data_IF_886728570631
#
_entry.id   IF_886728570631
#
_cell.length_a   1.000
_cell.length_b   1.000
_cell.length_c   1.000
_cell.angle_alpha   90.00
_cell.angle_beta   90.00
_cell.angle_gamma   90.00
#
_symmetry.space_group_name_H-M   'P 1'
#
loop_
_entity.id
_entity.type
_entity.pdbx_description
1 polymer ?
#
# COMPACT_ATOMS: atom_id res chain seq x y z
N UNK A 1 19.70 38.47 27.24
CA UNK A 1 20.16 40.06 27.37
C UNK A 1 18.28 40.68 27.56
N UNK A 2 18.07 41.50 28.46
CA UNK A 2 17.09 42.49 28.51
C UNK A 2 16.58 42.70 27.17
N UNK A 3 17.28 43.40 26.05
CA UNK A 3 17.20 43.91 24.95
C UNK A 3 16.63 42.59 23.95
N UNK A 4 16.92 41.59 24.15
CA UNK A 4 16.60 39.94 23.29
C UNK A 4 14.97 39.86 23.61
N UNK A 5 14.74 40.45 25.31
CA UNK A 5 13.33 39.74 25.56
C UNK A 5 12.43 40.90 24.81
N UNK A 6 12.78 41.81 25.15
CA UNK A 6 11.90 43.62 24.22
C UNK A 6 11.75 43.03 23.38
N UNK A 7 12.78 42.43 22.06
CA UNK A 7 12.43 42.23 20.65
C UNK A 7 11.30 41.25 20.60
N UNK A 8 11.83 40.08 20.83
CA UNK A 8 11.00 38.71 20.98
C UNK A 8 9.42 39.03 21.10
N UNK A 9 9.31 39.98 22.57
CA UNK A 9 8.00 40.48 22.71
C UNK A 9 6.98 41.27 21.82
N UNK A 10 7.91 42.14 21.67
CA UNK A 10 7.66 43.70 20.67
C UNK A 10 7.46 43.02 19.02
N UNK A 11 8.38 41.90 18.43
CA UNK A 11 8.07 41.60 16.80
C UNK A 11 7.28 39.90 17.40
N UNK A 12 7.85 39.01 17.80
CA UNK A 12 7.23 37.84 18.13
C UNK A 12 5.60 37.78 18.79
N UNK A 13 6.02 38.16 19.83
CA UNK A 13 4.95 38.32 21.02
C UNK A 13 5.49 37.03 21.91
N UNK A 14 5.05 37.24 23.56
CA UNK A 14 5.58 36.46 24.30
C UNK A 14 4.52 36.64 25.30
N UNK A 15 4.21 34.93 24.99
CA UNK A 15 2.46 34.98 26.49
C UNK A 15 2.75 35.68 27.42
N UNK A 16 2.21 36.62 28.23
CA UNK A 16 1.90 36.94 29.10
C UNK A 16 1.08 36.75 30.19
N UNK A 17 0.23 35.73 30.24
CA UNK A 17 -0.15 34.56 30.56
C UNK A 17 -1.36 33.64 29.99
N UNK A 18 -1.63 32.61 30.96
CA UNK A 18 -2.69 31.72 30.06
C UNK A 18 -3.64 31.68 30.51
N UNK A 19 -5.19 31.91 29.88
CA UNK A 19 -6.43 32.25 29.85
C UNK A 19 -6.77 30.66 29.91
N UNK A 20 -7.75 30.03 30.96
CA UNK A 20 -8.08 28.67 31.40
C UNK A 20 -9.67 28.74 30.66
N UNK A 21 -10.51 27.95 29.58
CA UNK A 21 -11.39 28.15 29.40
C UNK A 21 -11.91 26.59 29.32
N UNK A 22 -12.35 26.07 30.55
CA UNK A 22 -12.86 24.64 30.67
C UNK A 22 -11.92 23.52 30.85
N UNK A 23 -11.44 22.67 29.89
CA UNK A 23 -10.35 22.00 29.48
C UNK A 23 -9.08 22.98 28.58
N UNK A 24 -9.69 23.82 27.87
CA UNK A 24 -8.68 24.46 27.21
C UNK A 24 -7.82 25.80 27.45
N UNK A 25 -7.06 25.31 27.27
CA UNK A 25 -5.82 26.89 27.49
C UNK A 25 -5.66 27.75 25.98
N UNK A 26 -5.63 29.02 26.53
CA UNK A 26 -4.90 29.82 25.55
C UNK A 26 -3.87 30.67 25.97
N UNK A 27 -2.41 31.27 25.11
CA UNK A 27 -2.22 31.46 26.08
C UNK A 27 -2.44 33.31 25.26
N UNK A 28 -2.36 34.31 26.37
CA UNK A 28 -2.90 35.71 25.83
C UNK A 28 -0.95 36.43 25.40
N UNK A 29 -0.85 36.61 24.53
CA UNK A 29 -0.08 36.84 23.61
C UNK A 29 0.13 38.58 24.05
N UNK A 30 1.47 38.94 24.17
CA UNK A 30 1.44 40.41 24.04
C UNK A 30 2.49 40.82 23.03
N UNK A 31 2.01 41.43 21.89
CA UNK A 31 3.16 42.08 21.40
C UNK A 31 2.46 43.42 20.36
N UNK A 32 3.44 43.83 19.82
CA UNK A 32 3.36 45.44 18.99
C UNK A 32 1.97 45.17 18.02
N UNK A 33 1.36 46.14 17.40
CA UNK A 33 0.47 45.89 16.72
C UNK A 33 1.11 45.59 14.93
N UNK A 34 1.08 45.35 14.38
CA UNK A 34 1.53 45.33 12.89
C UNK A 34 1.70 46.24 12.22
N UNK A 35 1.84 47.60 12.57
CA UNK A 35 1.97 48.90 11.82
C UNK A 35 3.58 49.32 12.42
N UNK A 36 3.78 48.78 13.61
CA UNK A 36 4.75 49.27 14.41
C UNK A 36 6.03 48.03 14.24
N UNK A 37 6.05 46.91 13.89
CA UNK A 37 6.33 45.74 13.50
C UNK A 37 6.96 45.15 11.90
N UNK A 38 6.25 45.85 10.87
CA UNK A 38 6.30 45.72 9.60
C UNK A 38 8.01 46.66 8.95
N UNK A 39 8.36 47.33 9.43
CA UNK A 39 9.02 48.45 8.60
C UNK A 39 10.68 48.69 9.70
N UNK A 40 11.44 48.10 9.07
CA UNK A 40 12.95 48.58 9.45
C UNK A 40 13.48 49.74 10.57
N UNK A 41 12.55 50.69 9.73
CA UNK A 41 12.94 52.22 10.66
C UNK A 41 11.67 51.66 11.75
N UNK A 42 11.02 51.47 11.89
CA UNK A 42 10.05 51.11 13.54
C UNK A 42 10.43 50.14 14.03
N UNK A 43 10.66 48.99 14.09
CA UNK A 43 11.88 47.83 14.72
C UNK A 43 12.87 48.85 15.27
N UNK A 44 13.40 49.70 14.49
CA UNK A 44 14.73 50.36 15.36
C UNK A 44 14.54 51.51 16.26
N UNK A 45 13.01 52.08 16.22
CA UNK A 45 12.40 53.41 16.88
C UNK A 45 12.30 52.56 18.28
N UNK A 46 12.11 50.82 18.20
CA UNK A 46 11.65 50.62 19.56
C UNK A 46 12.29 50.95 20.62
N UNK A 47 12.33 51.14 21.77
CA UNK A 47 12.37 51.32 22.89
C UNK A 47 13.28 50.32 23.82
N UNK A 48 14.56 50.38 24.53
CA UNK A 48 14.79 49.46 24.83
C UNK A 48 15.13 50.24 26.14
N UNK A 49 14.96 49.75 27.35
CA UNK A 49 15.43 49.74 28.98
C UNK A 49 16.96 49.60 29.04
N UNK A 50 17.27 50.76 29.73
CA UNK A 50 19.13 50.62 30.21
C UNK A 50 19.25 50.29 31.87
N UNK A 51 20.05 49.73 32.60
CA UNK A 51 20.45 49.36 33.35
C UNK A 51 20.07 50.84 34.13
N UNK A 52 20.50 52.31 33.76
CA UNK A 52 20.73 53.16 34.58
C UNK A 52 19.18 54.14 34.56
N UNK A 53 17.95 53.22 33.94
CA UNK A 53 16.25 53.70 34.19
C UNK A 53 16.20 54.44 32.59
N UNK A 54 17.24 54.71 31.74
CA UNK A 54 16.87 55.33 30.27
C UNK A 54 16.54 54.48 29.69
N UNK A 55 15.75 55.19 28.70
CA UNK A 55 15.53 54.46 27.50
C UNK A 55 15.84 54.71 26.30
N UNK A 56 16.57 53.77 25.25
CA UNK A 56 17.62 54.05 23.88
C UNK A 56 16.70 52.87 22.90
N UNK A 57 16.99 53.82 21.62
CA UNK A 57 16.51 53.12 20.42
C UNK A 57 17.17 51.97 20.30
N UNK A 58 16.57 50.73 19.71
CA UNK A 58 17.26 49.60 19.15
C UNK A 58 18.26 50.28 18.25
N UNK A 59 18.06 51.24 17.31
CA UNK A 59 18.31 51.44 16.22
C UNK A 59 20.32 52.08 16.57
N UNK A 60 20.12 52.20 17.79
CA UNK A 60 21.65 52.99 18.27
C UNK A 60 22.31 52.17 19.05
N UNK A 61 21.45 50.34 19.80
CA UNK A 61 22.35 49.40 19.78
C UNK A 61 22.68 48.25 18.86
N UNK A 62 21.75 48.03 17.78
CA UNK A 62 21.81 47.19 16.48
C UNK A 62 21.80 47.39 15.16
N UNK A 63 22.23 46.66 14.61
CA UNK A 63 21.98 46.76 13.19
C UNK A 63 20.90 45.93 12.43
N UNK A 64 19.66 46.73 12.24
CA UNK A 64 19.16 46.19 11.96
C UNK A 64 18.47 46.35 10.25
N UNK A 65 18.43 44.63 9.71
CA UNK A 65 18.59 44.34 8.10
C UNK A 65 17.40 43.28 8.11
N UNK A 66 16.60 43.01 7.40
CA UNK A 66 15.17 42.21 6.64
C UNK A 66 16.56 40.96 6.20
N UNK A 67 16.62 39.91 6.46
CA UNK A 67 17.50 39.30 5.80
C UNK A 67 16.39 38.16 5.39
N UNK A 68 16.59 37.08 4.00
CA UNK A 68 15.54 36.35 3.11
C UNK A 68 16.33 35.42 3.60
N UNK A 69 16.40 34.21 4.48
CA UNK A 69 16.48 32.60 5.10
C UNK A 69 15.83 31.70 5.19
N UNK A 70 15.74 30.50 4.70
CA UNK A 70 15.13 29.66 5.79
C UNK A 70 14.88 29.92 7.33
N UNK A 71 13.33 29.98 7.44
CA UNK A 71 12.84 30.05 9.08
C UNK A 71 13.33 28.92 9.79
N UNK A 72 13.26 27.61 9.12
CA UNK A 72 14.25 26.35 9.68
C UNK A 72 14.96 25.87 9.30
N UNK A 73 16.17 25.45 9.75
CA UNK A 73 16.87 24.51 9.16
C UNK A 73 16.66 23.09 9.67
N UNK A 74 15.89 22.06 9.02
CA UNK A 74 16.04 20.78 8.78
C UNK A 74 17.18 19.87 9.00
N UNK A 75 17.17 19.24 10.07
CA UNK A 75 18.17 17.81 9.81
C UNK A 75 18.40 16.50 10.06
N UNK A 76 18.51 15.95 9.44
CA UNK A 76 18.70 14.38 9.74
C UNK A 76 19.80 13.27 9.72
N UNK A 77 20.70 12.60 10.67
CA UNK A 77 21.14 11.89 10.77
C UNK A 77 22.45 12.77 10.73
N UNK A 78 22.64 14.18 11.52
CA UNK A 78 23.55 15.19 11.27
C UNK A 78 23.79 16.23 9.92
N UNK A 79 23.06 15.73 8.85
CA UNK A 79 23.26 16.70 8.13
C UNK A 79 21.62 17.31 7.43
N UNK A 80 22.03 18.70 7.11
CA UNK A 80 21.36 19.52 7.13
C UNK A 80 20.05 19.29 5.54
N UNK A 81 18.61 18.64 5.28
CA UNK A 81 18.25 18.44 4.60
C UNK A 81 16.75 19.70 3.85
N UNK A 82 16.81 19.90 2.62
CA UNK A 82 15.31 20.56 2.09
C UNK A 82 14.64 19.46 1.56
N UNK A 83 13.50 18.87 2.30
CA UNK A 83 11.93 18.64 1.89
C UNK A 83 11.15 19.43 0.39
N UNK A 84 11.16 18.73 -0.41
CA UNK A 84 10.43 19.16 -1.85
C UNK A 84 9.26 17.70 -1.67
N UNK A 85 7.98 18.44 -1.49
CA UNK A 85 6.72 17.40 -1.20
C UNK A 85 5.95 17.46 -2.57
N UNK A 86 5.32 16.58 -2.95
CA UNK A 86 4.60 16.90 -4.49
C UNK A 86 3.72 16.18 -4.02
N UNK A 87 2.35 15.95 -4.96
CA UNK A 87 1.56 14.85 -4.78
C UNK A 87 1.26 14.61 -6.31
N UNK A 88 1.06 13.24 -6.27
CA UNK A 88 0.43 12.94 -7.32
C UNK A 88 -1.05 12.61 -7.64
N UNK A 89 -1.87 12.96 -9.33
CA UNK A 89 -2.89 12.90 -9.74
C UNK A 89 -3.45 12.43 -10.78
N UNK A 90 -3.95 11.20 -11.12
CA UNK A 90 -4.41 10.66 -12.05
C UNK A 90 -3.29 9.75 -12.55
N UNK A 91 -2.01 9.47 -11.85
CA UNK A 91 -0.89 8.96 -12.35
C UNK A 91 -0.84 7.45 -11.38
N UNK A 92 0.12 6.47 -11.88
CA UNK A 92 0.44 5.69 -10.76
C UNK A 92 1.95 6.54 -10.01
N UNK A 93 2.22 6.31 -8.95
CA UNK A 93 3.11 6.26 -8.49
C UNK A 93 4.58 6.07 -8.29
N UNK A 94 5.05 5.05 -8.90
CA UNK A 94 6.10 3.94 -8.95
C UNK A 94 6.57 4.48 -10.83
N UNK A 95 5.54 4.80 -11.55
CA UNK A 95 5.96 5.04 -12.98
C UNK A 95 6.29 6.85 -12.90
N UNK A 96 5.40 7.36 -11.85
CA UNK A 96 5.85 8.65 -12.06
C UNK A 96 7.41 9.39 -10.93
N UNK A 97 7.60 8.46 -10.21
CA UNK A 97 8.96 8.61 -9.17
C UNK A 97 9.79 7.92 -10.36
N UNK A 98 9.90 6.95 -11.07
CA UNK A 98 11.01 6.39 -11.97
C UNK A 98 11.31 7.74 -12.71
N UNK A 99 10.23 8.11 -13.55
CA UNK A 99 9.74 9.16 -14.74
C UNK A 99 10.90 10.54 -13.73
N UNK A 100 10.68 10.85 -12.61
CA UNK A 100 10.83 11.65 -11.74
C UNK A 100 12.68 11.72 -11.68
N UNK A 101 12.97 11.06 -11.13
CA UNK A 101 14.85 10.27 -10.94
C UNK A 101 15.07 9.96 -11.92
N UNK A 102 14.66 9.88 -12.95
CA UNK A 102 15.56 9.82 -14.41
C UNK A 102 15.87 11.34 -15.07
N UNK A 103 14.59 12.11 -15.08
CA UNK A 103 14.54 13.82 -15.27
C UNK A 103 16.14 14.29 -14.47
N UNK A 104 15.43 14.19 -13.02
CA UNK A 104 16.61 14.39 -12.30
C UNK A 104 18.12 14.18 -11.96
N UNK A 105 18.57 13.16 -12.40
CA UNK A 105 19.59 12.54 -12.56
C UNK A 105 20.31 13.44 -14.36
N UNK A 106 19.10 13.57 -14.65
CA UNK A 106 19.63 13.92 -15.89
C UNK A 106 20.07 15.63 -16.22
N UNK A 107 18.96 16.03 -15.19
CA UNK A 107 18.75 17.74 -15.46
C UNK A 107 19.80 18.52 -14.36
N UNK A 108 19.81 17.87 -13.26
CA UNK A 108 20.31 18.46 -11.86
C UNK A 108 21.75 17.77 -11.46
N UNK A 109 22.79 18.40 -11.76
CA UNK A 109 23.82 19.03 -10.98
C UNK A 109 24.22 19.39 -9.34
N UNK A 110 24.26 17.97 -8.67
CA UNK A 110 24.29 18.53 -7.35
C UNK A 110 25.65 19.15 -6.92
N UNK A 111 25.75 19.67 -5.85
CA UNK A 111 26.73 19.94 -5.31
C UNK A 111 27.63 18.58 -4.56
N UNK A 112 28.82 18.88 -4.62
CA UNK A 112 29.95 17.61 -3.90
C UNK A 112 29.12 17.59 -2.24
N UNK A 113 29.29 16.38 -2.16
CA UNK A 113 28.55 15.89 -0.77
C UNK A 113 26.98 16.25 -0.73
N UNK A 114 26.05 16.81 -1.67
CA UNK A 114 24.38 16.54 -1.66
C UNK A 114 24.61 15.04 -2.30
N UNK A 115 22.78 14.76 -1.99
CA UNK A 115 22.22 13.70 -1.87
C UNK A 115 21.40 13.64 -2.02
N UNK A 116 20.51 12.67 -3.33
CA UNK A 116 18.70 13.01 -3.46
C UNK A 116 18.39 11.98 -2.82
N UNK A 117 17.57 11.81 -1.47
CA UNK A 117 17.06 10.50 -0.84
C UNK A 117 15.23 10.98 -1.64
N UNK A 118 15.00 9.36 -2.06
CA UNK A 118 13.30 9.48 -2.29
C UNK A 118 12.46 8.70 -0.97
N UNK A 119 12.22 9.62 -0.25
CA UNK A 119 11.26 9.07 1.23
C UNK A 119 9.38 9.03 0.78
N UNK A 120 8.96 9.04 1.65
CA UNK A 120 7.44 8.67 1.76
C UNK A 120 6.90 7.48 1.55
N UNK A 121 5.68 7.33 0.88
CA UNK A 121 4.99 6.19 0.62
C UNK A 121 6.05 5.71 -0.39
N UNK A 122 6.54 6.15 -1.85
CA UNK A 122 7.35 5.66 -2.68
C UNK A 122 8.21 4.86 -1.79
N UNK A 123 8.65 4.76 -1.05
CA UNK A 123 9.86 4.34 -0.26
C UNK A 123 9.10 2.57 0.74
N UNK A 124 7.86 3.13 1.13
CA UNK A 124 7.04 2.18 1.81
C UNK A 124 6.43 1.39 0.68
N UNK A 125 6.29 1.47 -0.70
CA UNK A 125 5.52 0.99 -1.55
C UNK A 125 6.88 -0.41 -2.23
N UNK A 126 8.34 0.32 -2.21
CA UNK A 126 9.35 -0.59 -2.68
C UNK A 126 9.35 -1.38 -2.07
N UNK A 127 9.81 -1.00 -0.90
CA UNK A 127 9.67 -2.23 0.52
C UNK A 127 8.68 -3.58 0.75
N UNK A 128 7.60 -3.07 0.57
CA UNK A 128 6.76 -4.02 0.27
C UNK A 128 6.40 -4.63 -1.08
N UNK A 129 6.64 -4.09 -2.04
CA UNK A 129 7.14 -5.19 -3.11
C UNK A 129 8.15 -5.94 -2.96
N UNK A 130 9.39 -5.40 -2.70
CA UNK A 130 10.86 -6.53 -2.72
C UNK A 130 9.83 -7.31 -1.59
N UNK A 131 9.56 -7.20 -0.28
CA UNK A 131 8.81 -8.20 0.68
C UNK A 131 7.74 -9.21 -0.73
N UNK A 132 7.01 -8.41 -1.12
CA UNK A 132 6.02 -9.37 -1.79
C UNK A 132 6.47 -10.71 -2.59
N UNK A 133 7.86 -10.05 -3.50
CA UNK A 133 8.39 -10.34 -3.80
C UNK A 133 9.13 -11.78 -3.64
N UNK A 134 9.48 -11.77 -2.19
CA UNK A 134 10.06 -12.87 -1.31
C UNK A 134 8.61 -14.02 -1.11
N UNK A 135 7.72 -13.04 -0.45
CA UNK A 135 6.21 -14.09 0.10
C UNK A 135 5.87 -14.87 -0.77
N UNK A 136 5.61 -14.01 -1.65
CA UNK A 136 4.67 -14.86 -2.76
C UNK A 136 5.25 -15.97 -3.94
N UNK A 137 6.40 -16.46 -3.63
CA UNK A 137 6.70 -17.56 -4.20
C UNK A 137 6.92 -18.84 -3.08
N UNK A 138 7.39 -18.11 -1.71
CA UNK A 138 7.33 -19.16 -0.19
C UNK A 138 6.04 -19.41 -0.16
N UNK A 139 5.22 -18.55 -0.45
CA UNK A 139 3.27 -19.15 -0.16
C UNK A 139 3.05 -20.36 -1.28
N UNK A 140 3.40 -19.95 -2.48
CA UNK A 140 2.94 -20.63 -3.62
C UNK A 140 4.11 -21.94 -3.57
N UNK A 141 5.44 -22.41 -2.82
CA UNK A 141 5.79 -23.12 -2.41
C UNK A 141 5.08 -24.15 -1.16
N UNK A 142 4.96 -23.57 -0.33
CA UNK A 142 4.36 -23.74 0.76
C UNK A 142 3.08 -24.50 0.34
N UNK A 143 1.75 -24.20 -0.52
CA UNK A 143 0.80 -24.75 -0.91
C UNK A 143 1.14 -25.95 -1.89
N UNK A 144 1.95 -25.58 -2.73
CA UNK A 144 2.28 -27.03 -3.08
C UNK A 144 2.88 -27.90 -2.64
N UNK A 145 3.40 -27.71 -1.43
CA UNK A 145 4.37 -28.92 0.00
C UNK A 145 2.66 -29.52 0.68
N UNK A 146 2.02 -28.62 0.82
CA UNK A 146 0.65 -29.19 1.71
C UNK A 146 -0.29 -29.74 0.74
N UNK A 147 -0.12 -29.60 -0.35
CA UNK A 147 -0.87 -30.20 -1.41
C UNK A 147 -0.32 -31.94 -1.98
N UNK A 148 1.09 -31.77 -1.86
CA UNK A 148 2.04 -33.14 -1.63
C UNK A 148 1.83 -33.84 -0.76
N UNK A 149 1.38 -32.83 0.40
CA UNK A 149 1.45 -33.77 1.70
C UNK A 149 -0.15 -34.64 1.56
N UNK A 150 -1.04 -33.85 1.44
CA UNK A 150 -2.57 -34.22 1.34
C UNK A 150 -2.55 -35.08 0.13
N UNK A 151 -2.12 -35.26 -0.98
CA UNK A 151 -2.30 -36.27 -2.16
C UNK A 151 -1.45 -37.54 -1.75
N UNK A 152 -0.07 -37.56 -1.30
CA UNK A 152 0.67 -38.18 -1.65
C UNK A 152 1.59 -38.80 -2.65
N UNK A 153 1.43 -38.01 -3.95
CA UNK A 153 1.41 -38.15 -5.05
C UNK A 153 1.52 -36.81 -5.72
N UNK A 154 2.75 -37.02 -7.02
CA UNK A 154 3.22 -35.44 -7.55
C UNK A 154 1.75 -35.40 -8.51
N UNK A 155 1.26 -36.49 -8.88
CA UNK A 155 0.34 -36.59 -10.46
C UNK A 155 -0.77 -35.65 -9.39
N UNK A 156 -1.08 -35.65 -8.38
CA UNK A 156 -2.85 -35.80 -8.05
C UNK A 156 -2.15 -33.77 -7.67
N UNK A 157 -1.25 -34.01 -6.88
CA UNK A 157 -0.47 -32.47 -6.78
C UNK A 157 -0.83 -31.61 -7.61
N UNK A 158 0.13 -32.01 -8.40
CA UNK A 158 0.27 -31.15 -9.99
C UNK A 158 -1.35 -30.78 -10.61
N UNK A 159 -2.34 -32.17 -10.76
CA UNK A 159 -3.80 -31.29 -11.15
C UNK A 159 -4.57 -30.77 -9.90
N UNK A 160 -4.35 -30.96 -9.12
CA UNK A 160 -4.84 -29.52 -7.82
C UNK A 160 -4.30 -28.43 -8.04
N UNK A 161 -2.82 -28.18 -8.24
CA UNK A 161 -2.28 -27.24 -8.47
C UNK A 161 -2.29 -26.20 -9.76
N UNK A 162 -2.97 -26.79 -10.87
CA UNK A 162 -3.08 -26.28 -12.47
C UNK A 162 -4.02 -25.65 -12.10
N UNK A 163 -5.14 -25.24 -10.88
CA UNK A 163 -5.67 -24.03 -10.72
C UNK A 163 -5.13 -22.97 -10.55
N UNK A 164 -3.98 -23.26 -9.88
CA UNK A 164 -3.36 -21.56 -9.42
C UNK A 164 -2.97 -21.04 -10.55
N UNK A 165 -2.29 -21.38 -11.86
CA UNK A 165 -2.30 -20.17 -12.99
C UNK A 165 -3.83 -19.47 -13.18
N UNK A 166 -5.15 -20.07 -13.14
CA UNK A 166 -6.28 -19.41 -13.42
C UNK A 166 -6.33 -18.17 -12.57
N UNK A 167 -6.58 -18.55 -10.68
CA UNK A 167 -6.34 -17.46 -9.94
C UNK A 167 -5.54 -16.12 -10.42
N UNK A 168 -3.84 -16.51 -11.27
CA UNK A 168 -3.29 -15.31 -11.54
C UNK A 168 -4.16 -14.57 -12.74
N UNK A 169 -4.86 -15.06 -13.72
CA UNK A 169 -5.81 -14.68 -14.64
C UNK A 169 -6.41 -13.62 -14.20
N UNK A 170 -7.25 -14.92 -13.61
CA UNK A 170 -8.53 -14.28 -12.65
C UNK A 170 -8.38 -12.84 -12.39
N UNK A 171 -7.29 -12.98 -11.45
CA UNK A 171 -7.03 -11.66 -10.59
C UNK A 171 -6.68 -10.31 -11.17
N UNK A 172 -5.54 -10.62 -12.21
CA UNK A 172 -5.53 -9.81 -13.73
C UNK A 172 -6.42 -8.93 -14.08
N UNK A 173 -7.41 -9.79 -14.37
CA UNK A 173 -8.64 -9.42 -15.22
C UNK A 173 -9.83 -8.45 -14.53
N UNK A 174 -10.00 -9.06 -13.49
CA UNK A 174 -10.75 -8.20 -12.36
C UNK A 174 -10.30 -6.82 -12.71
N UNK A 175 -8.56 -6.49 -11.76
CA UNK A 175 -7.71 -5.60 -11.85
C UNK A 175 -8.01 -4.48 -13.29
N UNK A 176 -7.86 -5.33 -14.06
CA UNK A 176 -7.53 -4.92 -15.62
C UNK A 176 -9.08 -4.28 -16.25
N UNK A 177 -10.55 -4.73 -15.54
CA UNK A 177 -11.06 -4.16 -16.40
C UNK A 177 -11.80 -2.66 -14.76
N UNK A 178 -11.53 -3.00 -13.89
CA UNK A 178 -11.65 -2.31 -12.75
C UNK A 178 -10.67 -0.91 -12.87
N UNK A 179 -9.76 -0.92 -14.04
CA UNK A 179 -8.98 0.08 -14.06
C UNK A 179 -7.80 0.80 -13.11
N UNK A 180 -7.48 -0.62 -12.14
CA UNK A 180 -6.93 -0.43 -11.25
C UNK A 180 -5.12 -0.75 -11.26
N UNK A 181 -4.30 -0.05 -10.61
CA UNK A 181 -3.19 -0.86 -11.82
C UNK A 181 -2.93 -1.58 -9.84
N UNK A 182 -1.84 -2.63 -10.50
CA UNK A 182 -1.30 -3.55 -9.71
C UNK A 182 -0.10 -3.03 -8.42
N UNK A 183 -0.98 -3.16 -6.79
CA UNK A 183 -0.17 -2.73 -6.07
C UNK A 183 -0.24 -3.54 -5.00
N UNK A 184 0.24 -2.94 -3.38
CA UNK A 184 0.77 -3.92 -2.66
C UNK A 184 -0.66 -5.00 -2.28
N UNK A 185 -1.47 -4.10 -1.99
CA UNK A 185 -3.15 -4.62 -1.65
C UNK A 185 -3.64 -5.77 -2.61
N UNK A 186 -3.43 -5.54 -3.52
CA UNK A 186 -3.62 -6.75 -4.96
C UNK A 186 -2.64 -7.72 -4.79
N UNK A 187 -1.45 -7.54 -4.36
CA UNK A 187 -0.78 -8.64 -3.85
C UNK A 187 -1.17 -9.49 -2.44
N UNK A 188 -1.20 -8.77 -1.78
CA UNK A 188 -2.21 -9.80 -0.86
C UNK A 188 -3.37 -10.20 -0.79
N UNK A 189 -4.14 -9.77 -2.08
CA UNK A 189 -5.31 -9.79 -2.54
C UNK A 189 -5.18 -11.58 -3.65
N UNK A 190 -3.72 -11.69 -4.27
CA UNK A 190 -3.33 -13.14 -4.74
C UNK A 190 -3.50 -14.18 -3.79
N UNK A 191 -2.37 -14.04 -2.33
CA UNK A 191 -2.10 -14.67 -1.55
C UNK A 191 -3.30 -15.33 -0.97
N UNK A 192 -4.27 -14.27 -0.77
CA UNK A 192 -5.69 -15.23 -0.06
C UNK A 192 -6.34 -15.57 -1.65
N UNK A 193 -5.94 -15.31 -2.48
CA UNK A 193 -7.27 -15.84 -3.63
C UNK A 193 -6.64 -17.42 -3.79
N UNK A 194 -4.72 -17.55 -3.84
CA UNK A 194 -4.82 -18.62 -3.98
C UNK A 194 -4.97 -19.54 -3.00
N UNK A 195 -5.07 -19.06 -1.48
CA UNK A 195 -5.34 -20.13 -0.46
C UNK A 195 -7.01 -20.42 -1.11
N UNK A 196 -8.11 -19.60 -1.24
CA UNK A 196 -9.41 -20.17 -1.67
C UNK A 196 -9.17 -21.08 -2.79
N UNK A 197 -8.53 -20.76 -4.14
CA UNK A 197 -8.87 -21.67 -5.05
C UNK A 197 -7.65 -22.86 -4.63
N UNK A 198 -7.16 -22.71 -3.76
CA UNK A 198 -6.00 -24.14 -3.37
C UNK A 198 -7.06 -25.10 -2.56
N UNK A 199 -8.04 -24.39 -1.50
CA UNK A 199 -9.26 -25.18 -0.94
C UNK A 199 -10.04 -26.29 -1.92
N UNK A 200 -10.69 -25.28 -2.43
CA UNK A 200 -11.26 -25.69 -3.85
C UNK A 200 -10.95 -26.55 -4.54
N UNK A 201 -10.05 -26.68 -4.87
CA UNK A 201 -9.04 -28.06 -6.22
C UNK A 201 -8.78 -28.92 -4.87
N UNK A 202 -8.21 -29.19 -4.10
CA UNK A 202 -8.27 -29.92 -3.17
C UNK A 202 -9.47 -30.99 -2.74
N UNK A 203 -10.47 -30.15 -2.58
CA UNK A 203 -11.86 -31.02 -2.43
C UNK A 203 -13.09 -31.34 -3.57
N UNK A 204 -12.32 -31.17 -4.79
CA UNK A 204 -12.64 -31.65 -5.97
C UNK A 204 -12.14 -32.49 -6.72
N UNK A 205 -10.51 -32.71 -6.50
CA UNK A 205 -9.51 -33.13 -7.01
C UNK A 205 -9.92 -34.71 -6.27
N UNK A 206 -9.37 -34.39 -4.66
CA UNK A 206 -10.25 -35.36 -3.69
C UNK A 206 -11.53 -36.58 -4.07
N UNK A 207 -12.43 -35.60 -4.76
CA UNK A 207 -13.73 -36.37 -4.26
C UNK A 207 -13.87 -37.14 -5.61
N UNK A 208 -13.39 -36.49 -6.87
CA UNK A 208 -13.06 -37.22 -8.54
C UNK A 208 -11.95 -38.32 -8.09
N UNK A 209 -11.20 -38.57 -7.09
CA UNK A 209 -10.40 -39.39 -6.96
C UNK A 209 -11.13 -40.60 -6.56
N UNK A 210 -12.06 -40.19 -5.36
CA UNK A 210 -12.61 -41.33 -4.43
C UNK A 210 -13.75 -41.62 -5.30
N UNK A 211 -13.99 -41.10 -6.22
CA UNK A 211 -15.20 -41.80 -7.12
C UNK A 211 -14.77 -42.48 -8.20
N UNK A 212 -14.00 -41.95 -8.98
CA UNK A 212 -13.07 -42.85 -9.59
C UNK A 212 -12.15 -44.53 -8.73
N UNK A 213 -12.03 -44.75 -8.00
CA UNK A 213 -11.42 -45.61 -6.70
C UNK A 213 -12.98 -46.41 -7.07
N UNK A 214 -14.25 -45.89 -6.36
CA UNK A 214 -15.53 -46.69 -6.53
C UNK A 214 -16.04 -47.16 -8.03
N UNK A 215 -16.21 -46.36 -8.92
CA UNK A 215 -16.79 -46.52 -10.50
C UNK A 215 -15.88 -47.09 -11.09
N UNK A 216 -14.44 -46.87 -11.00
CA UNK A 216 -13.84 -47.58 -12.37
C UNK A 216 -14.01 -46.73 -13.35
N UNK A 217 -14.99 -46.02 -13.10
CA UNK A 217 -15.01 -45.15 -14.68
C UNK A 217 -14.86 -43.33 -14.54
N UNK A 218 -13.80 -43.02 -15.49
CA UNK A 218 -13.57 -41.84 -15.50
C UNK A 218 -14.50 -40.80 -15.55
N UNK A 219 -15.43 -41.17 -16.96
CA UNK A 219 -16.18 -40.19 -17.00
C UNK A 219 -17.77 -39.42 -15.72
N UNK A 220 -18.24 -41.21 -15.65
CA UNK A 220 -18.60 -40.84 -14.36
C UNK A 220 -18.27 -40.31 -12.85
N UNK A 221 -17.39 -40.62 -12.75
CA UNK A 221 -16.06 -39.66 -11.45
C UNK A 221 -16.50 -38.33 -11.99
N UNK A 222 -16.05 -37.82 -12.74
CA UNK A 222 -15.99 -36.35 -12.93
C UNK A 222 -17.13 -35.73 -12.76
N UNK A 223 -18.35 -36.48 -13.78
CA UNK A 223 -19.69 -35.82 -13.57
C UNK A 223 -20.07 -35.62 -12.73
N UNK A 224 -20.06 -37.06 -11.75
CA UNK A 224 -20.76 -36.66 -9.98
C UNK A 224 -20.19 -35.81 -9.05
N UNK A 225 -18.97 -35.91 -9.28
CA UNK A 225 -17.82 -35.42 -8.45
C UNK A 225 -18.30 -33.41 -8.71
N UNK A 226 -18.65 -33.40 -9.95
CA UNK A 226 -19.07 -31.56 -10.58
C UNK A 226 -20.08 -31.18 -10.00
N UNK A 227 -21.58 -32.50 -10.41
CA UNK A 227 -22.52 -32.16 -9.59
C UNK A 227 -22.53 -31.96 -7.99
N UNK A 228 -22.13 -33.14 -7.34
CA UNK A 228 -21.89 -32.46 -6.03
C UNK A 228 -21.16 -31.33 -5.55
N UNK A 229 -20.17 -31.21 -6.11
CA UNK A 229 -19.31 -29.39 -5.47
C UNK A 229 -20.22 -28.49 -6.26
N UNK A 230 -20.55 -28.07 -7.44
CA UNK A 230 -20.94 -27.08 -7.93
C UNK A 230 -21.71 -26.04 -7.14
N UNK A 231 -22.81 -26.53 -6.19
CA UNK A 231 -23.15 -25.71 -5.37
C UNK A 231 -23.10 -25.60 -4.30
N UNK A 232 -22.20 -26.35 -3.56
CA UNK A 232 -21.22 -25.60 -2.29
C UNK A 232 -20.45 -24.81 -3.00
N UNK A 233 -19.51 -25.18 -4.29
CA UNK A 233 -19.08 -23.76 -4.31
C UNK A 233 -19.07 -22.40 -5.09
N UNK A 234 -20.29 -22.66 -5.52
CA UNK A 234 -21.21 -21.71 -5.89
C UNK A 234 -21.52 -20.81 -5.00
N UNK A 235 -21.98 -21.66 -3.82
CA UNK A 235 -22.56 -20.65 -3.16
C UNK A 235 -21.97 -20.26 -1.87
N UNK A 236 -20.03 -20.57 -1.81
CA UNK A 236 -19.04 -19.94 -1.05
C UNK A 236 -18.35 -19.04 -1.91
N UNK A 237 -18.40 -19.12 -3.16
CA UNK A 237 -17.95 -18.00 -4.42
C UNK A 237 -19.04 -16.68 -4.14
N UNK A 238 -20.71 -17.18 -4.08
CA UNK A 238 -21.38 -15.73 -4.28
C UNK A 238 -21.49 -15.06 -3.04
N UNK A 239 -20.95 -15.91 -1.52
CA UNK A 239 -20.97 -15.16 -0.03
C UNK A 239 -19.58 -14.63 -0.13
N UNK A 240 -18.37 -15.07 -0.40
CA UNK A 240 -17.02 -14.46 -0.83
C UNK A 240 -17.51 -12.85 -1.26
N UNK A 241 -17.95 -12.94 -2.75
CA UNK A 241 -18.13 -12.12 -3.71
C UNK A 241 -19.10 -10.95 -2.98
N UNK A 242 -19.76 -11.77 -2.38
CA UNK A 242 -20.63 -10.01 -1.82
C UNK A 242 -20.33 -9.63 -0.81
N UNK A 243 -19.72 -10.38 0.27
CA UNK A 243 -18.91 -10.13 1.94
C UNK A 243 -18.11 -8.91 1.37
N UNK A 244 -17.14 -9.26 0.32
CA UNK A 244 -16.39 -8.27 -0.12
C UNK A 244 -16.94 -6.68 -1.23
N UNK A 245 -18.12 -7.32 -1.95
CA UNK A 245 -18.71 -6.56 -2.64
C UNK A 245 -18.70 -4.40 -2.19
N UNK A 246 -19.01 -4.10 -0.83
CA UNK A 246 -19.30 -3.21 -0.58
C UNK A 246 -17.69 -2.21 -0.37
N UNK A 247 -16.56 -3.23 -0.36
CA UNK A 247 -15.07 -2.93 -0.13
C UNK A 247 -15.09 -2.30 -1.40
N UNK A 248 -15.28 -3.39 -2.65
CA UNK A 248 -14.45 -3.71 -3.80
C UNK A 248 -15.61 -2.34 -4.81
N UNK A 249 -16.56 -1.80 -4.53
CA UNK A 249 -16.89 -0.56 -4.96
C UNK A 249 -17.17 0.80 -4.03
N UNK A 250 -16.56 0.72 -3.22
CA UNK A 250 -16.09 2.14 -2.26
C UNK A 250 -15.27 3.16 -3.01
N UNK A 251 -15.37 4.09 -2.32
CA UNK A 251 -14.98 5.34 -3.47
C UNK A 251 -14.85 6.40 -2.38
N UNK A 252 -14.40 6.02 -0.86
CA UNK A 252 -14.24 7.11 0.03
C UNK A 252 -12.63 7.08 -0.01
N UNK A 253 -12.18 7.97 0.89
CA UNK A 253 -10.98 8.46 1.87
C UNK A 253 -11.03 6.67 2.33
N UNK A 254 -9.42 6.47 1.72
CA UNK A 254 -8.81 5.23 2.97
C UNK A 254 -9.34 3.84 2.13
N UNK A 255 -10.27 3.97 0.72
CA UNK A 255 -11.07 2.81 0.22
C UNK A 255 -9.70 2.62 -0.81
N UNK A 256 -8.47 3.54 -1.33
CA UNK A 256 -7.14 2.87 -2.14
C UNK A 256 -6.72 1.82 -1.69
N UNK A 257 -6.63 1.34 -0.41
CA UNK A 257 -6.01 0.01 0.52
C UNK A 257 -6.52 -1.09 -0.07
N UNK A 258 -7.78 -0.70 0.52
CA UNK A 258 -9.08 -1.93 0.37
C UNK A 258 -9.41 -2.42 -1.13
N UNK A 259 -10.21 -1.45 -2.12
CA UNK A 259 -10.48 -1.40 -3.20
C UNK A 259 -10.05 -2.77 -3.83
N UNK A 260 -8.25 -2.41 -4.46
CA UNK A 260 -7.38 -3.46 -5.05
C UNK A 260 -7.56 -4.80 -4.15
N UNK A 261 -7.69 -4.81 -3.54
CA UNK A 261 -7.58 -6.80 -2.70
C UNK A 261 -8.65 -7.02 -2.79
N UNK A 262 -10.26 -5.83 -2.48
CA UNK A 262 -11.26 -6.48 -3.12
C UNK A 262 -11.77 -6.92 -4.19
N UNK A 263 -11.72 -5.92 -5.02
CA UNK A 263 -11.88 -6.41 -6.57
C UNK A 263 -11.12 -7.56 -7.10
N UNK A 264 -9.96 -7.20 -6.79
CA UNK A 264 -8.93 -8.57 -7.47
C UNK A 264 -9.75 -10.39 -6.58
N UNK A 265 -10.20 -10.25 -5.27
CA UNK A 265 -10.36 -11.25 -4.27
C UNK A 265 -11.74 -11.80 -5.11
N UNK A 266 -12.59 -10.73 -5.60
CA UNK A 266 -14.14 -11.02 -6.22
C UNK A 266 -13.90 -11.61 -7.35
N UNK A 267 -13.48 -10.83 -7.88
CA UNK A 267 -13.35 -11.37 -9.08
C UNK A 267 -12.71 -12.50 -9.81
N UNK A 268 -11.38 -13.25 -9.02
CA UNK A 268 -10.64 -13.49 -8.82
C UNK A 268 -11.56 -15.04 -8.65
N UNK A 269 -11.97 -15.04 -7.57
CA UNK A 269 -13.31 -16.45 -6.97
C UNK A 269 -14.15 -16.48 -7.97
N UNK A 270 -14.74 -15.48 -8.98
CA UNK A 270 -15.51 -15.66 -9.70
C UNK A 270 -14.79 -16.58 -11.28
N UNK A 271 -13.95 -16.30 -11.47
CA UNK A 271 -13.57 -16.38 -12.83
C UNK A 271 -13.13 -17.72 -12.30
N UNK A 272 -12.60 -17.83 -11.69
CA UNK A 272 -11.52 -19.40 -10.73
C UNK A 272 -13.05 -20.40 -10.81
N UNK A 273 -14.04 -19.99 -10.31
CA UNK A 273 -15.21 -20.46 -10.13
C UNK A 273 -15.55 -21.16 -11.47
N UNK A 274 -16.01 -20.55 -12.79
CA UNK A 274 -16.07 -20.89 -13.90
C UNK A 274 -14.89 -22.00 -14.34
N UNK A 275 -13.70 -21.32 -14.61
CA UNK A 275 -12.89 -22.33 -14.86
C UNK A 275 -12.38 -23.59 -13.84
N UNK A 276 -12.79 -23.53 -12.65
CA UNK A 276 -12.15 -24.73 -11.75
C UNK A 276 -12.49 -25.93 -12.20
N UNK A 277 -14.41 -25.37 -12.97
CA UNK A 277 -15.47 -26.52 -13.18
C UNK A 277 -15.19 -27.02 -14.64
N UNK A 278 -14.40 -26.30 -15.28
CA UNK A 278 -14.24 -26.89 -17.32
C UNK A 278 -12.46 -26.87 -17.13
N UNK A 279 -11.87 -26.31 -16.56
CA UNK A 279 -10.34 -27.16 -16.79
C UNK A 279 -9.94 -28.26 -15.88
N UNK A 280 -10.27 -27.88 -14.35
CA UNK A 280 -9.87 -29.29 -13.33
C UNK A 280 -10.29 -30.69 -13.90
N UNK A 281 -11.72 -30.59 -14.72
CA UNK A 281 -11.76 -32.14 -14.64
C UNK A 281 -11.00 -32.74 -16.19
N UNK A 282 -10.88 -31.43 -16.64
CA UNK A 282 -10.53 -32.32 -18.30
C UNK A 282 -8.70 -32.50 -17.95
N UNK A 283 -8.06 -31.75 -17.20
CA UNK A 283 -6.94 -31.87 -16.64
C UNK A 283 -6.40 -33.47 -15.82
N UNK A 284 -7.30 -33.83 -14.95
CA UNK A 284 -7.81 -35.07 -14.53
C UNK A 284 -7.98 -35.98 -15.15
N UNK A 285 -9.04 -35.70 -16.44
CA UNK A 285 -9.07 -36.75 -17.21
C UNK A 285 -7.83 -37.33 -18.13
N UNK A 286 -7.47 -36.33 -18.56
CA UNK A 286 -6.24 -36.69 -19.10
C UNK A 286 -5.27 -36.97 -18.72
N UNK A 287 -4.87 -36.77 -17.37
CA UNK A 287 -3.85 -37.50 -16.36
C UNK A 287 -4.24 -38.95 -16.17
N UNK A 288 -5.59 -39.05 -16.10
CA UNK A 288 -5.87 -40.65 -15.57
C UNK A 288 -6.13 -41.67 -16.90
N UNK A 289 -6.59 -41.18 -18.04
CA UNK A 289 -7.00 -42.27 -18.74
C UNK A 289 -5.52 -42.45 -19.57
N UNK A 290 -4.42 -41.44 -19.65
CA UNK A 290 -3.51 -41.89 -20.11
C UNK A 290 -2.73 -43.16 -19.45
N UNK A 291 -2.89 -43.06 -17.95
CA UNK A 291 -2.59 -43.90 -16.68
C UNK A 291 -2.96 -45.43 -17.07
N UNK A 292 -4.50 -45.80 -18.02
CA UNK A 292 -4.93 -46.99 -17.88
C UNK A 292 -4.61 -47.35 -19.86
N UNK A 293 -3.48 -46.67 -20.35
CA UNK A 293 -3.34 -46.98 -21.61
C UNK A 293 -1.56 -47.51 -21.48
N UNK A 294 -1.00 -46.76 -20.57
CA UNK A 294 0.97 -47.79 -19.96
C UNK A 294 0.70 -48.90 -19.12
N UNK A 295 -0.63 -48.93 -18.42
CA UNK A 295 -0.72 -50.08 -17.07
C UNK A 295 -1.05 -51.44 -18.50
N UNK A 296 -1.55 -51.32 -19.56
CA UNK A 296 -1.64 -52.46 -19.94
C UNK A 296 -0.50 -53.31 -21.18
N UNK A 297 0.59 -52.75 -20.81
CA UNK A 297 1.39 -53.54 -21.29
C UNK A 297 2.40 -54.24 -20.17
#
# INVERSE_FOLDING_TARGET
SEAQAVIEMAIGGKAATVFYENERTFDVMLRFEQQFRNDEQKIGDILIPTMDGKQVPLKEIADIKFVTGPAFIYREGSSRYVGIGFSIRDRDLGSTIDEAQAKVERLVHLPEGSKIQWAGEFESQQRATKRLAVVVPAVLLLILFLLYMNFGTVKDTLIAASTMPYAFIGGFISLWVAGIPFGISAGIGFIILFGIVSINSILLTALMKSLLQQSRNIGFAIDEAVRIRLRAVLMISLMGSAGLLPAALSTGMGSEVQKPLAVMIVGGILICFVLSFTVLPQVFYFAYSKSKINGNR
#
